data_IF_626021556443
#
_entry.id   IF_626021556443
#
_cell.length_a   1.000
_cell.length_b   1.000
_cell.length_c   1.000
_cell.angle_alpha   90.00
_cell.angle_beta   90.00
_cell.angle_gamma   90.00
#
_symmetry.space_group_name_H-M   'P 1'
#
loop_
_entity.id
_entity.type
_entity.pdbx_description
1 polymer ?
#
# COMPACT_ATOMS: atom_id res chain seq x y z
N UNK A 1 9.48 35.91 5.48
CA UNK A 1 9.00 34.91 4.98
C UNK A 1 8.03 34.54 6.57
N UNK A 2 6.84 34.54 6.42
CA UNK A 2 6.02 34.27 8.10
C UNK A 2 5.92 32.60 8.12
N UNK A 3 6.95 32.57 9.36
CA UNK A 3 7.21 30.78 9.99
C UNK A 3 5.57 30.94 10.25
N UNK A 4 4.87 30.10 9.19
CA UNK A 4 4.01 29.35 9.73
C UNK A 4 4.16 28.76 11.61
N UNK A 5 3.69 29.97 12.41
CA UNK A 5 3.44 29.37 13.52
C UNK A 5 3.14 28.16 14.17
N UNK A 6 3.70 26.98 15.06
CA UNK A 6 3.59 26.07 15.55
C UNK A 6 2.35 25.21 15.21
N UNK A 7 1.48 26.01 16.59
CA UNK A 7 0.09 25.57 16.35
C UNK A 7 -0.48 25.56 15.43
N UNK A 8 -0.13 26.00 13.90
CA UNK A 8 -1.09 25.86 12.80
C UNK A 8 -1.07 24.15 12.25
N UNK A 9 -1.99 24.21 11.43
CA UNK A 9 -1.88 22.98 10.53
C UNK A 9 -1.45 22.91 9.67
N UNK A 10 -0.40 21.60 9.49
CA UNK A 10 0.82 21.61 8.54
C UNK A 10 -0.87 21.78 7.25
N UNK A 11 -1.62 21.36 6.57
CA UNK A 11 -2.69 21.71 5.82
C UNK A 11 -3.42 22.30 6.03
N UNK A 12 -3.82 23.21 4.66
CA UNK A 12 -4.59 24.40 4.86
C UNK A 12 -6.19 24.21 4.91
N UNK A 13 -6.82 24.66 5.89
CA UNK A 13 -8.63 24.72 5.57
C UNK A 13 -9.02 23.70 4.30
N UNK A 14 -8.45 24.59 2.96
CA UNK A 14 -9.37 24.38 1.72
C UNK A 14 -8.63 23.26 1.85
N UNK A 15 -7.72 22.73 1.66
CA UNK A 15 -7.50 20.76 1.61
C UNK A 15 -8.22 20.17 2.57
N UNK A 16 -8.39 20.32 3.80
CA UNK A 16 -8.90 19.37 4.50
C UNK A 16 -10.90 19.62 3.89
N UNK A 17 -11.41 21.07 3.39
CA UNK A 17 -12.77 20.77 3.39
C UNK A 17 -12.74 19.41 2.13
N UNK A 18 -11.67 19.60 1.05
CA UNK A 18 -11.13 18.77 -0.30
C UNK A 18 -11.22 17.83 0.49
N UNK A 19 -10.47 17.22 1.40
CA UNK A 19 -10.30 15.86 2.29
C UNK A 19 -11.67 14.77 2.83
N UNK A 20 -12.36 15.97 3.37
CA UNK A 20 -13.57 15.54 3.66
C UNK A 20 -14.82 15.07 2.65
N UNK A 21 -14.65 15.79 1.62
CA UNK A 21 -15.27 15.65 0.58
C UNK A 21 -15.41 14.19 -0.08
N UNK A 22 -14.08 14.08 -0.28
CA UNK A 22 -13.47 12.57 -1.11
C UNK A 22 -13.53 11.77 -0.06
N UNK A 23 -13.29 12.19 1.35
CA UNK A 23 -14.02 10.61 2.13
C UNK A 23 -15.49 10.27 2.24
N UNK A 24 -16.14 11.50 2.16
CA UNK A 24 -17.81 11.31 2.04
C UNK A 24 -17.72 10.29 0.55
N UNK A 25 -17.06 10.69 -0.69
CA UNK A 25 -17.40 10.24 -1.30
C UNK A 25 -16.59 8.29 -1.39
N UNK A 26 -15.97 8.43 -1.04
CA UNK A 26 -15.75 7.06 -0.82
C UNK A 26 -16.17 6.03 -0.09
N UNK A 27 -16.71 6.65 0.83
CA UNK A 27 -18.19 5.74 1.64
C UNK A 27 -19.41 5.29 1.03
N UNK A 28 -19.37 6.50 -0.12
CA UNK A 28 -20.74 6.34 -0.52
C UNK A 28 -20.69 5.16 -1.93
N UNK A 29 -19.61 5.48 -2.63
CA UNK A 29 -18.74 3.88 -3.62
C UNK A 29 -18.99 2.57 -3.11
N UNK A 30 -18.68 2.84 -1.93
CA UNK A 30 -18.66 1.36 -1.27
C UNK A 30 -20.31 1.10 -0.86
N UNK A 31 -20.70 1.82 -0.14
CA UNK A 31 -22.41 1.92 0.07
C UNK A 31 -23.23 1.68 -1.18
N UNK A 32 -23.11 2.15 -2.27
CA UNK A 32 -23.78 2.04 -3.73
C UNK A 32 -23.55 0.57 -4.01
N UNK A 33 -22.72 -0.06 -3.47
CA UNK A 33 -22.31 -1.59 -3.75
C UNK A 33 -22.34 -2.51 -2.72
N UNK A 34 -22.96 -2.44 -2.00
CA UNK A 34 -23.39 -2.99 -0.56
C UNK A 34 -22.25 -3.36 0.20
N UNK A 35 -21.03 -2.99 0.23
CA UNK A 35 -19.79 -3.78 1.02
C UNK A 35 -20.27 -2.28 2.43
N UNK A 36 -20.07 -3.42 3.45
CA UNK A 36 -20.32 -3.55 4.81
C UNK A 36 -19.01 -2.37 5.34
N UNK A 37 -18.98 -1.33 5.51
CA UNK A 37 -18.01 -0.51 6.65
C UNK A 37 -18.17 -1.11 8.23
N UNK A 38 -16.53 -1.77 8.12
CA UNK A 38 -16.54 -2.08 9.48
C UNK A 38 -15.26 -1.29 10.00
N UNK A 39 -14.88 -1.47 11.28
CA UNK A 39 -13.86 -0.60 12.46
C UNK A 39 -13.26 -2.22 13.09
N UNK A 40 -12.03 -2.45 12.98
CA UNK A 40 -11.33 -3.10 13.72
C UNK A 40 -10.21 -2.35 14.99
N UNK A 41 -10.02 -3.45 15.84
CA UNK A 41 -8.83 -2.71 16.90
C UNK A 41 -7.85 -2.00 15.85
N UNK A 42 -7.27 -0.85 16.83
CA UNK A 42 -6.11 0.03 16.26
C UNK A 42 -4.94 -0.67 17.48
N UNK A 43 -5.27 -1.68 18.17
CA UNK A 43 -4.10 -1.99 19.06
C UNK A 43 -4.41 -3.63 19.21
N UNK A 44 -3.02 -4.18 19.00
CA UNK A 44 -3.70 -5.92 18.88
C UNK A 44 -2.05 -6.25 20.04
N UNK A 45 -2.33 -7.51 20.35
CA UNK A 45 -1.50 -8.32 21.15
C UNK A 45 -0.24 -8.88 20.43
N UNK A 46 -0.70 -9.23 19.03
CA UNK A 46 0.43 -9.40 17.90
C UNK A 46 0.44 -8.72 16.65
N UNK A 47 1.79 -8.75 16.33
CA UNK A 47 1.88 -7.86 15.61
C UNK A 47 1.96 -8.60 13.66
N UNK A 48 2.16 -8.20 12.70
CA UNK A 48 2.91 -8.66 11.19
C UNK A 48 3.96 -9.09 11.44
N UNK A 49 4.70 -10.08 10.48
CA UNK A 49 5.77 -10.51 10.89
C UNK A 49 6.62 -10.35 9.46
N UNK A 50 6.03 -9.11 9.05
CA UNK A 50 6.80 -8.53 7.29
C UNK A 50 7.86 -7.87 8.10
N UNK A 51 9.23 -8.62 7.63
CA UNK A 51 10.84 -7.89 7.46
C UNK A 51 10.63 -6.41 7.43
N UNK A 52 9.94 -5.82 6.57
CA UNK A 52 9.56 -4.23 5.77
C UNK A 52 9.10 -3.47 6.68
N UNK A 53 8.18 -4.05 7.71
CA UNK A 53 6.78 -3.43 8.44
C UNK A 53 8.17 -3.59 9.91
N UNK A 54 8.31 -2.23 10.59
CA UNK A 54 8.05 -1.80 11.69
C UNK A 54 7.44 -1.56 12.56
N UNK A 55 6.56 -2.08 13.29
CA UNK A 55 5.03 -1.51 14.47
C UNK A 55 5.66 -0.55 15.36
N UNK A 56 5.02 -0.07 15.50
CA UNK A 56 4.74 0.93 16.74
C UNK A 56 4.49 0.05 18.00
N UNK A 57 5.10 0.33 19.52
CA UNK A 57 4.54 -0.37 20.28
C UNK A 57 4.29 0.41 21.84
N UNK A 58 3.38 -0.02 22.73
CA UNK A 58 2.81 0.51 23.74
C UNK A 58 2.56 -0.02 24.93
N UNK A 59 2.03 0.05 26.06
CA UNK A 59 1.89 -0.99 27.12
C UNK A 59 0.86 -0.63 27.91
N UNK A 60 -0.35 -1.78 27.71
CA UNK A 60 -1.94 -1.79 28.18
C UNK A 60 -1.66 -1.83 29.89
N UNK A 61 -2.18 -0.69 30.64
CA UNK A 61 -2.01 -1.54 32.18
C UNK A 61 -3.32 -0.68 32.29
N UNK A 62 -4.43 -2.18 33.10
CA UNK A 62 -5.69 -2.09 33.86
C UNK A 62 -5.93 -2.92 34.10
N UNK A 63 -7.27 -3.18 35.07
CA UNK A 63 -7.52 -4.24 35.70
C UNK A 63 -7.28 -5.79 34.84
N UNK A 64 -6.62 -6.47 35.41
CA UNK A 64 -6.38 -7.27 34.85
C UNK A 64 -5.23 -7.80 34.39
N UNK A 65 -4.36 -6.39 34.37
CA UNK A 65 -3.23 -5.99 33.47
C UNK A 65 -2.23 -5.38 34.32
N UNK A 66 -2.05 -5.21 35.49
CA UNK A 66 -1.64 -4.45 36.44
C UNK A 66 0.03 -4.70 36.28
N UNK A 67 0.50 -5.78 35.76
CA UNK A 67 1.84 -5.48 35.81
C UNK A 67 2.22 -5.09 33.60
N UNK A 68 1.56 -4.50 33.23
CA UNK A 68 1.01 -4.04 31.83
C UNK A 68 1.20 -5.20 30.75
N UNK A 69 0.49 -5.08 29.73
CA UNK A 69 0.26 -5.90 28.50
C UNK A 69 0.92 -5.25 27.66
N UNK A 70 1.82 -5.83 26.72
CA UNK A 70 2.52 -5.09 24.89
C UNK A 70 1.27 -5.05 24.43
N UNK A 71 1.14 -4.17 23.99
CA UNK A 71 0.28 -4.30 22.25
C UNK A 71 1.25 -3.74 21.47
N UNK A 72 0.62 -3.47 20.43
CA UNK A 72 1.03 -3.04 18.99
C UNK A 72 0.51 -2.11 18.10
N UNK A 73 0.49 -0.76 17.90
CA UNK A 73 -0.21 -0.33 16.83
C UNK A 73 -0.27 -0.63 15.53
N UNK A 74 -1.85 -1.26 14.61
CA UNK A 74 -1.62 -1.78 13.70
C UNK A 74 -1.26 -1.19 12.33
N UNK A 75 -0.35 -2.08 11.86
CA UNK A 75 0.51 -1.25 10.39
C UNK A 75 -1.08 -1.62 9.45
N UNK A 76 -1.80 -2.18 9.32
CA UNK A 76 -3.02 -2.41 8.65
C UNK A 76 -4.16 -2.91 9.24
N UNK A 77 -5.18 -3.12 8.78
CA UNK A 77 -6.23 -3.54 9.49
C UNK A 77 -6.64 -5.04 9.27
N UNK A 78 -5.52 -6.11 8.05
CA UNK A 78 -5.53 -7.29 7.11
C UNK A 78 -6.08 -7.89 8.07
N UNK A 79 -5.45 -8.17 9.55
CA UNK A 79 -5.55 -9.81 9.95
C UNK A 79 -6.92 -9.79 10.66
N UNK A 80 -7.09 -8.51 11.48
CA UNK A 80 -8.61 -8.27 12.11
C UNK A 80 -10.25 -8.66 10.87
N UNK A 81 -9.71 -7.89 10.12
CA UNK A 81 -10.65 -7.88 8.73
C UNK A 81 -10.86 -9.34 8.28
N UNK A 82 -9.76 -10.31 8.07
CA UNK A 82 -9.33 -11.77 7.71
C UNK A 82 -10.14 -12.74 8.93
N UNK A 83 -10.34 -12.20 10.17
CA UNK A 83 -11.22 -12.80 11.11
C UNK A 83 -12.61 -12.43 10.66
N UNK A 84 -13.05 -11.02 10.15
CA UNK A 84 -14.13 -10.62 10.31
C UNK A 84 -14.78 -11.51 8.86
N UNK A 85 -14.06 -12.31 7.96
CA UNK A 85 -14.39 -12.72 6.85
C UNK A 85 -13.98 -14.38 6.89
N UNK A 86 -13.49 -14.84 8.10
CA UNK A 86 -13.41 -16.00 8.32
C UNK A 86 -15.24 -16.22 9.56
N UNK A 87 -15.54 -15.38 9.93
CA UNK A 87 -16.73 -15.06 10.39
C UNK A 87 -18.37 -14.98 9.87
N UNK A 88 -18.17 -14.96 8.32
CA UNK A 88 -18.64 -14.88 7.18
C UNK A 88 -18.99 -13.54 7.29
N UNK A 89 -18.55 -12.38 7.41
CA UNK A 89 -18.91 -10.95 7.50
C UNK A 89 -19.69 -10.68 5.78
N UNK A 90 -19.12 -11.27 5.06
CA UNK A 90 -19.49 -10.87 3.58
C UNK A 90 -18.29 -9.67 3.31
N UNK A 91 -18.54 -9.04 1.87
CA UNK A 91 -17.71 -7.70 1.78
C UNK A 91 -17.94 -6.79 2.67
N UNK A 92 -16.44 -6.26 2.91
CA UNK A 92 -16.10 -5.60 3.88
C UNK A 92 -15.24 -4.14 3.66
N UNK A 93 -15.48 -3.28 3.51
CA UNK A 93 -14.50 -2.35 3.74
C UNK A 93 -14.09 -1.77 5.01
N UNK A 94 -12.61 -0.76 5.20
CA UNK A 94 -12.18 -0.32 6.46
C UNK A 94 -11.36 1.01 5.92
N UNK A 95 -12.20 1.96 6.61
CA UNK A 95 -11.46 3.68 6.49
C UNK A 95 -10.93 4.18 7.94
N UNK A 96 -9.23 3.76 8.20
CA UNK A 96 -8.87 3.93 9.55
C UNK A 96 -7.33 4.55 9.69
N UNK A 97 -7.16 4.78 10.91
CA UNK A 97 -5.61 4.81 11.19
C UNK A 97 -5.02 3.70 11.02
N UNK A 98 -3.94 3.66 10.22
CA UNK A 98 -2.85 2.87 10.50
C UNK A 98 -1.53 3.24 10.84
N UNK A 99 -0.41 2.88 11.13
CA UNK A 99 0.75 3.49 12.11
C UNK A 99 2.02 2.40 11.55
N UNK A 100 2.93 2.93 11.21
CA UNK A 100 4.45 2.59 10.62
C UNK A 100 5.82 3.47 11.23
N UNK A 101 6.56 2.59 12.17
CA UNK A 101 7.35 3.03 12.46
C UNK A 101 8.72 2.90 11.87
N UNK A 102 8.51 3.70 10.65
CA UNK A 102 9.69 4.27 9.63
C UNK A 102 9.72 5.98 9.39
N UNK A 103 10.60 5.88 8.73
CA UNK A 103 10.53 7.25 8.29
C UNK A 103 9.73 8.06 7.92
N UNK A 104 9.26 9.28 8.80
CA UNK A 104 8.67 10.56 7.89
C UNK A 104 10.21 11.07 6.37
N UNK A 105 8.90 11.02 5.54
CA UNK A 105 8.89 11.31 4.40
C UNK A 105 8.21 12.25 3.77
N UNK A 106 8.30 12.66 2.26
CA UNK A 106 7.15 13.32 1.60
C UNK A 106 6.18 12.74 1.30
N UNK A 107 6.54 11.19 1.16
CA UNK A 107 5.11 10.43 0.60
C UNK A 107 4.69 9.29 2.26
N UNK A 108 5.13 9.63 3.28
CA UNK A 108 5.42 8.54 4.04
C UNK A 108 5.41 9.46 5.79
N UNK A 109 4.21 9.36 6.49
CA UNK A 109 3.76 9.61 7.47
C UNK A 109 3.87 8.51 8.82
N UNK A 110 4.29 8.75 9.91
CA UNK A 110 4.42 7.36 10.63
C UNK A 110 2.88 7.30 11.26
N UNK A 111 2.16 8.06 11.19
CA UNK A 111 0.51 7.57 11.03
C UNK A 111 -0.57 8.20 9.89
N UNK A 112 -1.05 7.56 9.14
CA UNK A 112 -1.76 7.53 7.76
C UNK A 112 -2.86 6.89 7.63
N UNK A 113 -4.18 7.23 7.12
CA UNK A 113 -5.28 6.94 6.64
C UNK A 113 -5.21 5.81 5.74
N UNK A 114 -5.66 4.82 5.98
CA UNK A 114 -5.48 3.81 4.75
C UNK A 114 -7.58 3.15 5.01
N UNK A 115 -7.45 2.76 3.24
CA UNK A 115 -8.56 2.38 2.69
C UNK A 115 -8.07 0.93 2.25
N UNK A 116 -8.66 -0.32 3.04
CA UNK A 116 -8.95 -1.32 2.86
C UNK A 116 -9.77 -2.24 2.99
N UNK A 117 -10.18 -2.84 1.95
CA UNK A 117 -11.48 -4.07 1.55
C UNK A 117 -11.00 -5.10 0.91
N UNK A 118 -12.12 -6.02 1.36
CA UNK A 118 -12.38 -7.23 0.48
C UNK A 118 -13.49 -7.88 0.21
N UNK A 119 -13.18 -8.19 -1.33
CA UNK A 119 -14.58 -8.91 -2.14
C UNK A 119 -14.27 -10.55 -1.65
N UNK A 120 -15.54 -11.54 -0.88
CA UNK A 120 -15.71 -13.09 -1.36
C UNK A 120 -15.88 -12.84 -2.77
N UNK A 121 -15.10 -13.96 -3.43
CA UNK A 121 -15.77 -14.61 -4.74
C UNK A 121 -14.64 -13.26 -5.56
N UNK A 122 -14.52 -12.11 -5.51
CA UNK A 122 -13.57 -11.90 -6.26
C UNK A 122 -12.63 -12.22 -6.63
N UNK A 123 -12.12 -12.30 -8.22
CA UNK A 123 -10.31 -12.53 -8.81
C UNK A 123 -9.98 -11.18 -8.65
N UNK A 124 -8.81 -11.42 -8.92
CA UNK A 124 -7.68 -10.56 -9.10
C UNK A 124 -8.04 -9.08 -9.53
N UNK A 125 -8.55 -9.59 -10.80
CA UNK A 125 -9.13 -8.82 -12.29
C UNK A 125 -9.76 -7.99 -12.24
N UNK A 126 -11.83 -8.37 -11.39
CA UNK A 126 -12.44 -8.18 -10.73
C UNK A 126 -12.38 -6.45 -9.68
N UNK A 127 -11.35 -6.75 -8.73
CA UNK A 127 -10.57 -6.16 -7.72
C UNK A 127 -9.96 -5.31 -8.17
N UNK A 128 -9.28 -5.34 -9.70
CA UNK A 128 -8.69 -4.41 -10.04
C UNK A 128 -9.59 -3.31 -10.67
N UNK A 129 -10.78 -3.95 -10.97
CA UNK A 129 -11.54 -2.95 -12.17
C UNK A 129 -12.41 -2.44 -11.16
N UNK A 130 -12.54 -2.64 -9.89
CA UNK A 130 -13.46 -2.30 -8.77
C UNK A 130 -12.61 -1.26 -8.06
N UNK A 131 -11.05 -1.40 -7.74
CA UNK A 131 -10.07 -0.23 -8.05
C UNK A 131 -10.11 1.10 -9.09
N UNK A 132 -10.24 0.59 -10.19
CA UNK A 132 -10.57 1.58 -11.13
C UNK A 132 -11.52 2.79 -11.43
N UNK A 133 -12.62 1.85 -10.89
CA UNK A 133 -14.07 2.37 -10.64
C UNK A 133 -13.60 3.81 -9.85
N UNK A 134 -13.33 3.43 -8.46
CA UNK A 134 -13.32 4.11 -7.20
C UNK A 134 -12.20 4.79 -7.66
N UNK A 135 -11.16 4.92 -8.64
CA UNK A 135 -10.20 5.88 -8.80
C UNK A 135 -10.58 6.81 -10.13
N UNK A 136 -11.62 6.54 -10.86
CA UNK A 136 -11.92 7.42 -11.76
C UNK A 136 -13.10 8.41 -10.80
N UNK A 137 -13.67 7.52 -10.11
CA UNK A 137 -15.30 8.66 -9.21
C UNK A 137 -14.08 9.45 -8.32
N UNK A 138 -13.32 8.97 -7.60
CA UNK A 138 -12.72 9.91 -6.95
C UNK A 138 -11.46 11.19 -7.96
N UNK A 139 -10.85 11.15 -8.37
CA UNK A 139 -9.72 11.55 -9.18
C UNK A 139 -10.09 11.98 -10.68
N UNK A 140 -11.59 11.81 -10.94
CA UNK A 140 -11.90 12.56 -12.43
C UNK A 140 -10.94 12.25 -13.42
N UNK A 141 -10.44 10.77 -13.65
CA UNK A 141 -9.79 10.77 -14.41
C UNK A 141 -10.23 9.83 -15.02
N UNK A 142 -9.33 9.07 -16.30
CA UNK A 142 -9.66 8.40 -17.47
C UNK A 142 -8.82 6.82 -17.04
N UNK A 143 -10.21 5.65 -17.28
CA UNK A 143 -9.64 4.42 -16.75
C UNK A 143 -8.12 4.16 -17.16
N UNK A 144 -8.15 3.42 -15.93
CA UNK A 144 -6.60 3.17 -15.98
C UNK A 144 -5.82 2.05 -17.02
N UNK A 145 -4.64 2.16 -16.92
CA UNK A 145 -4.09 1.21 -18.27
C UNK A 145 -3.29 -0.02 -17.45
N UNK A 146 -3.15 -1.34 -17.80
CA UNK A 146 -3.00 -2.68 -17.01
C UNK A 146 -1.62 -3.27 -17.58
N UNK A 147 -0.72 -3.40 -16.95
CA UNK A 147 -0.02 -4.34 -17.51
C UNK A 147 0.61 -5.53 -16.46
N UNK A 148 1.33 -6.63 -16.90
CA UNK A 148 2.19 -7.40 -16.10
C UNK A 148 3.49 -7.09 -16.15
N UNK A 149 3.65 -7.32 -14.82
CA UNK A 149 5.14 -7.15 -14.13
C UNK A 149 6.14 -7.47 -15.46
N UNK A 150 6.06 -8.83 -16.27
CA UNK A 150 6.99 -8.97 -17.07
C UNK A 150 6.63 -7.92 -18.38
N UNK A 151 5.48 -7.68 -18.64
CA UNK A 151 5.31 -6.43 -19.77
C UNK A 151 5.96 -4.91 -19.50
N UNK A 152 5.85 -4.77 -18.27
CA UNK A 152 6.39 -3.26 -17.70
C UNK A 152 7.68 -3.79 -17.84
N UNK A 153 8.77 -4.04 -17.82
CA UNK A 153 10.07 -4.53 -17.58
C UNK A 153 10.82 -4.42 -18.82
N UNK A 154 9.76 -5.65 -20.11
CA UNK A 154 9.86 -5.21 -21.27
C UNK A 154 9.84 -4.02 -22.04
N UNK A 155 8.77 -3.87 -21.58
CA UNK A 155 8.58 -2.19 -22.49
C UNK A 155 9.66 -1.28 -21.73
N UNK A 156 9.94 -0.67 -20.75
CA UNK A 156 11.14 0.33 -20.40
C UNK A 156 12.49 -0.57 -19.58
N UNK A 157 12.92 -1.86 -19.28
CA UNK A 157 14.58 -1.99 -19.74
C UNK A 157 14.49 -2.90 -20.13
N UNK A 158 13.97 -2.98 -21.28
CA UNK A 158 13.73 -4.71 -22.38
C UNK A 158 14.77 -5.45 -21.87
N UNK A 159 13.95 -6.32 -20.91
CA UNK A 159 14.26 -7.31 -19.96
C UNK A 159 13.31 -8.11 -19.65
N UNK A 160 13.54 -9.33 -19.68
CA UNK A 160 12.11 -10.72 -18.95
C UNK A 160 12.49 -10.44 -17.65
N UNK A 161 11.86 -10.02 -16.15
CA UNK A 161 12.36 -10.32 -15.09
C UNK A 161 11.64 -11.71 -15.12
N UNK A 162 11.39 -12.75 -15.57
CA UNK A 162 10.72 -13.83 -15.35
C UNK A 162 11.74 -15.09 -15.86
N UNK A 163 12.59 -14.10 -16.23
CA UNK A 163 13.79 -15.35 -17.09
C UNK A 163 15.37 -15.04 -17.08
N UNK A 164 15.59 -13.66 -16.45
CA UNK A 164 16.72 -13.16 -17.05
C UNK A 164 17.65 -13.59 -15.46
N UNK A 165 18.70 -13.67 -15.22
CA UNK A 165 19.87 -14.24 -14.14
C UNK A 165 20.14 -13.18 -13.47
N UNK A 166 21.19 -13.11 -12.51
CA UNK A 166 21.60 -12.31 -11.62
C UNK A 166 22.44 -10.95 -12.50
N UNK A 167 23.36 -11.73 -13.33
CA UNK A 167 24.37 -11.31 -13.39
C UNK A 167 23.55 -9.85 -15.22
N UNK A 168 22.28 -10.63 -15.55
CA UNK A 168 21.61 -9.33 -16.59
C UNK A 168 20.59 -8.70 -15.81
N UNK A 169 20.59 -8.79 -14.43
CA UNK A 169 20.25 -7.81 -13.94
C UNK A 169 20.88 -6.38 -13.43
N UNK A 170 21.91 -6.96 -13.42
CA UNK A 170 23.04 -6.27 -12.73
C UNK A 170 23.57 -5.45 -13.91
N UNK A 171 23.49 -5.86 -15.01
CA UNK A 171 23.82 -5.49 -16.33
C UNK A 171 23.18 -4.56 -16.51
N UNK A 172 21.59 -4.49 -16.75
CA UNK A 172 20.77 -3.36 -16.31
C UNK A 172 20.40 -2.41 -15.23
N UNK A 173 20.82 -2.73 -14.35
CA UNK A 173 21.13 -1.89 -13.30
C UNK A 173 22.29 -0.90 -13.15
N UNK A 174 23.55 -1.51 -13.84
CA UNK A 174 24.77 -0.57 -14.01
C UNK A 174 24.30 0.53 -15.32
N UNK A 175 23.17 0.10 -16.14
CA UNK A 175 22.61 1.25 -17.11
C UNK A 175 22.21 2.42 -16.58
N UNK A 176 21.24 1.92 -15.32
CA UNK A 176 20.66 2.47 -14.40
C UNK A 176 21.55 3.42 -13.52
N UNK A 177 22.49 3.66 -13.55
CA UNK A 177 23.81 3.89 -12.24
C UNK A 177 23.21 3.40 -10.79
N UNK A 178 23.01 2.29 -10.80
CA UNK A 178 22.68 1.28 -9.67
C UNK A 178 23.50 0.29 -9.17
N UNK A 179 24.71 0.59 -9.95
CA UNK A 179 26.27 -0.23 -9.88
C UNK A 179 26.30 -0.47 -8.07
N UNK A 180 26.02 0.43 -7.50
CA UNK A 180 27.03 0.84 -6.13
C UNK A 180 25.92 -0.20 -5.01
N UNK A 181 24.91 -0.34 -5.43
CA UNK A 181 23.83 -1.54 -4.47
C UNK A 181 23.50 -2.99 -5.12
N UNK A 182 23.69 -2.57 -6.67
CA UNK A 182 23.18 -4.06 -6.98
C UNK A 182 24.22 -4.96 -7.61
N UNK A 183 25.73 -4.78 -7.30
CA UNK A 183 26.73 -4.82 -7.05
C UNK A 183 27.17 -6.00 -6.40
N UNK A 184 26.38 -5.51 -4.91
CA UNK A 184 26.84 -6.42 -3.63
C UNK A 184 25.19 -6.77 -3.15
N UNK A 185 24.01 -6.77 -3.92
CA UNK A 185 23.20 -7.71 -3.73
C UNK A 185 22.90 -8.70 -4.32
N UNK A 186 22.68 -10.05 -3.56
CA UNK A 186 22.81 -11.26 -3.78
C UNK A 186 21.10 -11.84 -4.04
N UNK A 187 20.19 -11.38 -3.52
CA UNK A 187 18.90 -11.70 -3.70
C UNK A 187 18.47 -11.19 -4.93
N UNK A 188 17.75 -11.95 -5.71
CA UNK A 188 17.40 -11.61 -6.83
C UNK A 188 15.92 -10.81 -6.77
N UNK A 189 15.24 -11.26 -5.94
CA UNK A 189 14.10 -10.10 -5.61
C UNK A 189 14.28 -8.63 -5.05
N UNK A 190 15.09 -8.48 -4.57
CA UNK A 190 15.77 -7.33 -3.87
C UNK A 190 16.30 -6.24 -5.28
N UNK A 191 17.04 -7.39 -6.26
CA UNK A 191 17.62 -6.69 -7.48
C UNK A 191 16.63 -6.02 -8.14
N UNK A 192 15.27 -7.09 -8.04
CA UNK A 192 14.35 -6.77 -9.22
C UNK A 192 13.31 -5.45 -8.84
N UNK A 193 13.02 -5.45 -6.97
CA UNK A 193 12.59 -4.46 -6.87
C UNK A 193 13.43 -3.26 -6.83
N UNK A 194 14.77 -3.00 -6.53
CA UNK A 194 15.80 -1.98 -7.07
C UNK A 194 15.48 -1.58 -8.95
N UNK A 195 15.54 -2.58 -9.74
CA UNK A 195 15.14 -1.83 -10.80
C UNK A 195 13.72 -1.59 -11.55
N UNK A 196 12.88 -2.36 -10.35
CA UNK A 196 11.58 -1.55 -11.21
C UNK A 196 11.11 -0.56 -10.22
N UNK A 197 11.60 0.07 -8.64
CA UNK A 197 11.48 1.17 -8.65
C UNK A 197 12.21 2.32 -9.07
N UNK A 198 13.48 1.71 -9.62
CA UNK A 198 14.10 3.33 -10.45
C UNK A 198 14.10 3.00 -11.62
N UNK A 199 13.61 1.87 -12.67
CA UNK A 199 13.86 1.80 -14.04
C UNK A 199 12.40 1.78 -14.51
N UNK A 200 11.40 1.28 -13.94
CA UNK A 200 10.01 1.18 -14.16
C UNK A 200 8.87 1.83 -13.65
N UNK A 201 9.12 2.34 -12.52
CA UNK A 201 8.13 3.32 -11.52
C UNK A 201 7.83 4.70 -12.03
N UNK A 202 9.20 5.33 -12.63
CA UNK A 202 9.56 6.88 -12.86
C UNK A 202 8.83 6.63 -14.18
N UNK A 203 7.72 6.06 -15.29
CA UNK A 203 8.10 6.15 -16.63
C UNK A 203 6.48 5.52 -16.82
N UNK A 204 5.99 4.89 -15.37
CA UNK A 204 4.68 5.02 -15.68
C UNK A 204 3.29 5.56 -14.59
N UNK A 205 2.30 5.73 -15.30
CA UNK A 205 1.22 6.42 -14.07
C UNK A 205 1.40 7.93 -14.27
N UNK A 206 1.97 9.05 -15.84
CA UNK A 206 2.02 10.06 -16.43
C UNK A 206 1.37 10.79 -17.34
N UNK A 207 0.80 9.66 -17.99
CA UNK A 207 -0.35 10.18 -18.93
C UNK A 207 -1.74 9.82 -18.47
N UNK A 208 -1.97 8.41 -18.35
CA UNK A 208 -2.78 7.83 -17.52
C UNK A 208 -2.41 7.86 -16.01
N UNK A 209 -3.88 8.44 -14.96
CA UNK A 209 -3.41 8.20 -13.46
C UNK A 209 -2.93 7.23 -13.05
N UNK A 210 -3.49 6.39 -13.73
CA UNK A 210 -3.15 5.20 -12.48
C UNK A 210 -2.88 3.90 -13.47
N UNK A 211 -1.40 3.05 -13.34
CA UNK A 211 -1.51 1.45 -13.82
C UNK A 211 -1.73 0.55 -12.92
N UNK A 212 -2.47 -0.10 -13.28
CA UNK A 212 -2.50 -1.61 -12.52
C UNK A 212 -1.33 -2.57 -13.06
N UNK A 213 -0.05 -3.01 -12.02
CA UNK A 213 0.69 -3.96 -12.27
C UNK A 213 0.24 -5.25 -11.59
N UNK A 214 0.27 -6.46 -12.38
CA UNK A 214 -0.08 -7.63 -12.15
C UNK A 214 1.51 -8.39 -12.09
N UNK A 215 1.74 -8.38 -10.49
CA UNK A 215 2.87 -9.42 -10.02
C UNK A 215 2.72 -10.61 -10.43
N UNK A 216 3.17 -11.76 -11.13
CA UNK A 216 3.10 -12.75 -10.90
C UNK A 216 4.08 -13.17 -9.64
N UNK A 217 3.81 -14.47 -9.09
CA UNK A 217 3.38 -15.41 -7.77
C UNK A 217 4.78 -15.38 -7.09
N UNK A 218 5.77 -14.44 -7.74
CA UNK A 218 7.54 -14.54 -6.55
C UNK A 218 7.21 -13.55 -5.91
N UNK A 219 6.97 -12.94 -5.75
CA UNK A 219 6.51 -11.58 -4.73
C UNK A 219 5.73 -11.68 -3.79
N UNK A 220 4.47 -12.95 -4.06
CA UNK A 220 3.65 -13.32 -2.86
C UNK A 220 4.14 -13.63 -2.02
N UNK A 221 4.64 -14.24 -0.54
CA UNK A 221 4.85 -14.78 0.65
C UNK A 221 3.77 -16.22 0.67
N UNK A 222 4.40 -17.25 0.56
CA UNK A 222 3.54 -18.57 0.33
C UNK A 222 2.18 -18.32 1.58
N UNK A 223 1.14 -18.57 1.09
CA UNK A 223 0.13 -18.43 2.40
C UNK A 223 0.61 -19.82 3.02
#
# INVERSE_FOLDING_TARGET
MSEIADWQPSASIANLLKKAKIVSNIRRFFADRGVLEVETPMMSQATVTDIHLCPFETQFVGPGASQGLKLYLMTSPEYHMKRLLAANSGPIYQMGRCFRNEEAGRYHNPEFTMLEWYRPCFDMYRLMNEVDDLLQEVLDCEASESLSYQQAFLRYLDIDPLSADKEKLREVAAKLDLSNIADTEENRDTLLQLLFVSGVEPHIGLEKTNLYLSFSCFTSFPC
#
